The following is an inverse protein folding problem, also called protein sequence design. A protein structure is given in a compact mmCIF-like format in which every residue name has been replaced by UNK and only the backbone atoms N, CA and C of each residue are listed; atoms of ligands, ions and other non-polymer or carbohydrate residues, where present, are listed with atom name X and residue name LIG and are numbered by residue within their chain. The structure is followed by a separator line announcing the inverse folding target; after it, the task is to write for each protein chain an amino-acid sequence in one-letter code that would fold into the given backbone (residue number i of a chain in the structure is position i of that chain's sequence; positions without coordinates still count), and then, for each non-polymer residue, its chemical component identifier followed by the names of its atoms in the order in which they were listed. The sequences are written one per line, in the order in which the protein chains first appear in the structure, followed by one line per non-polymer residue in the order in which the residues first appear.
data_IF_304586016688
#
_entry.id   IF_304586016688
#
_cell.length_a   1.000
_cell.length_b   1.000
_cell.length_c   1.000
_cell.angle_alpha   90.00
_cell.angle_beta   90.00
_cell.angle_gamma   90.00
#
_symmetry.space_group_name_H-M   'P 1'
#
loop_
_entity.id
_entity.type
_entity.pdbx_description
1 polymer ?
#
# COMPACT_ATOMS: atom_id res chain seq x y z
N UNK A 1 -9.89 23.49 -16.03
CA UNK A 1 -9.78 23.98 -17.81
C UNK A 1 -8.96 23.82 -18.21
N UNK A 2 -8.37 24.04 -19.74
CA UNK A 2 -6.93 23.76 -20.39
C UNK A 2 -6.84 25.46 -20.94
N UNK A 3 -5.79 25.69 -20.59
CA UNK A 3 -5.60 27.25 -21.05
C UNK A 3 -3.99 26.99 -22.38
N UNK A 4 -4.58 27.46 -23.47
CA UNK A 4 -3.85 26.96 -24.49
C UNK A 4 -3.12 28.47 -25.68
N UNK A 5 -1.80 27.80 -26.33
CA UNK A 5 -1.98 29.21 -27.54
C UNK A 5 -2.24 28.48 -28.81
N UNK A 6 -3.21 29.51 -29.80
CA UNK A 6 -4.13 28.89 -30.73
C UNK A 6 -2.61 28.82 -31.61
N UNK A 7 -3.43 27.77 -32.59
CA UNK A 7 -2.27 26.71 -33.24
C UNK A 7 -1.73 25.63 -32.64
N UNK A 8 -1.08 25.66 -31.32
CA UNK A 8 -1.01 24.23 -30.54
C UNK A 8 -1.61 22.98 -30.47
N UNK A 9 -1.52 22.17 -31.42
CA UNK A 9 -1.93 21.51 -31.45
C UNK A 9 -1.59 20.41 -29.77
N UNK A 10 -3.14 20.41 -29.45
CA UNK A 10 -3.24 19.81 -28.23
C UNK A 10 -3.82 18.44 -28.79
N UNK A 11 -3.00 16.91 -28.06
CA UNK A 11 -4.02 15.60 -28.15
C UNK A 11 -5.34 15.97 -27.66
N UNK A 12 -6.53 15.25 -28.16
CA UNK A 12 -7.66 15.28 -27.30
C UNK A 12 -7.29 14.36 -26.14
N UNK A 13 -7.01 15.31 -24.88
CA UNK A 13 -7.45 14.43 -23.54
C UNK A 13 -8.21 14.09 -22.72
N UNK A 14 -8.45 12.76 -22.87
CA UNK A 14 -9.66 12.58 -21.77
C UNK A 14 -8.88 12.00 -20.64
N UNK A 15 -9.43 12.65 -19.60
CA UNK A 15 -8.70 12.37 -18.48
C UNK A 15 -9.55 11.58 -17.66
N UNK A 16 -9.36 10.24 -17.48
CA UNK A 16 -9.96 9.32 -16.02
C UNK A 16 -9.95 10.03 -14.77
N UNK A 17 -10.69 10.15 -13.98
CA UNK A 17 -10.60 10.81 -12.96
C UNK A 17 -11.16 9.70 -11.70
N UNK A 18 -11.67 8.74 -12.65
CA UNK A 18 -11.68 7.59 -11.56
C UNK A 18 -10.89 6.55 -11.60
N UNK A 19 -10.76 5.70 -10.57
CA UNK A 19 -10.51 4.65 -10.68
C UNK A 19 -11.36 3.17 -11.16
N UNK A 20 -11.97 3.11 -11.09
CA UNK A 20 -13.30 2.11 -11.23
C UNK A 20 -14.04 2.88 -12.10
N UNK A 21 -14.31 3.92 -12.53
CA UNK A 21 -15.36 4.84 -13.77
C UNK A 21 -14.38 4.40 -14.97
N UNK A 22 -15.63 4.54 -15.92
CA UNK A 22 -15.34 4.37 -17.72
C UNK A 22 -15.39 6.31 -17.96
N UNK A 23 -15.80 6.85 -16.90
CA UNK A 23 -16.01 8.29 -17.20
C UNK A 23 -14.66 8.83 -17.33
N UNK A 24 -14.56 9.57 -18.55
CA UNK A 24 -13.86 10.22 -18.88
C UNK A 24 -13.89 11.93 -19.10
N UNK A 25 -13.38 12.70 -18.59
CA UNK A 25 -13.55 14.32 -18.41
C UNK A 25 -12.85 14.46 -19.56
N UNK A 26 -14.01 15.54 -20.32
CA UNK A 26 -12.99 16.48 -21.57
C UNK A 26 -13.12 17.87 -20.88
N UNK A 27 -11.52 18.21 -20.47
CA UNK A 27 -11.32 19.52 -19.88
C UNK A 27 -12.21 20.75 -20.86
N UNK A 28 -12.40 21.86 -20.36
CA UNK A 28 -12.64 22.69 -21.09
C UNK A 28 -11.28 23.47 -21.49
N UNK A 29 -11.21 23.75 -22.87
CA UNK A 29 -10.33 24.31 -23.57
C UNK A 29 -10.51 25.81 -23.42
N UNK A 30 -9.83 27.13 -23.79
CA UNK A 30 -10.11 28.32 -23.58
C UNK A 30 -8.20 28.49 -24.55
N UNK A 31 -8.62 29.25 -25.59
CA UNK A 31 -7.77 29.33 -26.58
C UNK A 31 -7.06 30.65 -26.51
N UNK A 32 -6.08 31.50 -26.58
CA UNK A 32 -5.27 32.13 -26.78
C UNK A 32 -4.54 32.52 -27.74
N UNK A 33 -4.71 33.86 -28.35
CA UNK A 33 -3.66 34.52 -29.62
C UNK A 33 -2.06 34.62 -29.41
N UNK A 34 -1.65 34.75 -28.57
CA UNK A 34 -0.51 34.71 -28.05
C UNK A 34 -0.06 34.33 -26.78
N UNK A 35 0.84 34.57 -26.23
CA UNK A 35 2.15 33.92 -25.00
C UNK A 35 1.47 34.87 -23.99
N UNK A 36 1.71 36.06 -24.33
CA UNK A 36 1.32 37.38 -23.45
C UNK A 36 -0.13 37.82 -23.06
N UNK A 37 -1.07 37.29 -24.04
CA UNK A 37 -2.47 37.32 -24.08
C UNK A 37 -3.01 35.70 -22.52
N UNK A 38 -2.00 35.17 -22.75
CA UNK A 38 -2.16 34.12 -21.93
C UNK A 38 -1.73 34.48 -20.26
N UNK A 39 -0.39 34.83 -20.64
CA UNK A 39 0.07 35.20 -19.16
C UNK A 39 -0.81 36.77 -18.44
N UNK A 40 -1.07 37.60 -19.18
CA UNK A 40 -2.15 38.70 -18.22
C UNK A 40 -3.59 38.18 -18.25
N UNK A 41 -4.01 36.81 -18.97
CA UNK A 41 -4.84 36.15 -18.43
C UNK A 41 -4.93 35.29 -17.12
N UNK A 42 -3.64 34.77 -16.92
CA UNK A 42 -3.65 34.30 -15.98
C UNK A 42 -2.92 35.27 -14.69
N UNK A 43 -2.22 36.64 -14.92
CA UNK A 43 -1.91 37.56 -14.02
C UNK A 43 -3.16 38.37 -13.45
N UNK A 44 -3.88 38.56 -14.49
CA UNK A 44 -4.85 39.78 -14.31
C UNK A 44 -6.37 39.38 -13.75
N UNK A 45 -6.54 38.10 -14.49
CA UNK A 45 -8.39 37.77 -14.69
C UNK A 45 -7.86 36.71 -13.43
N UNK A 46 -7.30 35.47 -13.26
CA UNK A 46 -7.37 34.27 -13.05
C UNK A 46 -6.66 34.82 -11.29
N UNK A 47 -5.75 35.36 -10.75
CA UNK A 47 -4.92 35.80 -9.56
C UNK A 47 -4.72 33.93 -9.05
N UNK A 48 -4.20 33.39 -9.90
CA UNK A 48 -4.40 32.21 -8.91
C UNK A 48 -3.30 31.86 -7.72
N UNK A 49 -4.04 30.93 -6.57
CA UNK A 49 -2.75 30.74 -5.94
C UNK A 49 -2.22 29.35 -5.85
N UNK A 50 -0.82 30.31 -6.45
CA UNK A 50 0.32 28.85 -6.21
C UNK A 50 0.76 28.02 -5.28
N UNK A 51 0.53 27.01 -5.99
CA UNK A 51 0.81 25.34 -4.75
C UNK A 51 1.75 24.79 -5.52
N UNK A 52 3.08 25.11 -4.25
CA UNK A 52 4.79 25.02 -4.71
C UNK A 52 4.86 23.49 -5.10
N UNK A 53 5.28 22.78 -5.69
CA UNK A 53 6.13 21.36 -5.70
C UNK A 53 5.23 20.05 -6.61
N UNK A 54 5.48 18.72 -6.02
CA UNK A 54 4.85 18.01 -6.64
C UNK A 54 3.66 17.53 -6.12
N UNK A 55 2.34 17.87 -6.41
CA UNK A 55 1.13 17.26 -6.07
C UNK A 55 0.95 16.47 -6.88
N UNK A 56 0.05 14.89 -5.91
CA UNK A 56 0.03 13.95 -6.65
C UNK A 56 -1.82 13.75 -6.13
N UNK A 57 -2.56 13.53 -7.31
CA UNK A 57 -4.06 13.09 -7.31
C UNK A 57 -3.94 12.04 -7.38
N UNK A 58 -5.15 11.24 -6.30
CA UNK A 58 -5.64 10.00 -6.30
C UNK A 58 -7.08 9.80 -5.66
N UNK A 59 -7.81 8.96 -6.06
CA UNK A 59 -9.22 9.27 -5.79
C UNK A 59 -9.82 7.76 -5.31
N UNK A 60 -10.23 7.31 -4.29
CA UNK A 60 -10.60 5.95 -4.35
C UNK A 60 -12.06 6.30 -2.99
N UNK A 61 -13.13 5.23 -2.67
CA UNK A 61 -14.52 5.17 -2.05
C UNK A 61 -14.53 4.38 -1.09
N UNK A 62 -13.25 3.68 -0.64
CA UNK A 62 -13.11 2.91 0.64
C UNK A 62 -11.61 3.24 1.66
N UNK A 63 -12.18 4.49 2.47
CA UNK A 63 -11.05 4.78 3.31
C UNK A 63 -11.84 3.98 4.27
N UNK A 64 -11.03 3.61 5.31
CA UNK A 64 -11.41 2.58 6.60
C UNK A 64 -10.92 1.44 6.69
N UNK A 65 -10.85 1.02 4.95
CA UNK A 65 -9.52 -0.62 4.99
C UNK A 65 -8.45 -0.25 4.03
N UNK A 66 -7.17 -0.04 5.18
CA UNK A 66 -6.29 0.09 4.80
C UNK A 66 -5.38 -0.44 3.41
N UNK A 67 -5.90 -1.76 3.51
CA UNK A 67 -5.87 -2.81 1.97
C UNK A 67 -6.15 -1.49 0.53
N UNK A 68 -7.51 -0.91 0.42
CA UNK A 68 -8.44 -0.47 -0.50
C UNK A 68 -7.17 1.04 -0.36
N UNK A 69 -7.07 1.60 0.63
CA UNK A 69 -6.68 3.17 1.06
C UNK A 69 -5.04 2.83 -0.05
N UNK A 70 -4.16 2.02 0.12
CA UNK A 70 -2.82 1.66 -0.04
C UNK A 70 -2.76 1.30 -1.66
N UNK A 71 -3.64 0.27 -1.97
CA UNK A 71 -3.22 -0.34 -3.39
C UNK A 71 -4.49 -0.28 -4.37
N UNK A 72 -5.68 0.40 -3.91
CA UNK A 72 -6.78 1.04 -4.61
C UNK A 72 -6.28 2.27 -5.30
N UNK A 73 -5.59 3.10 -4.49
CA UNK A 73 -5.29 4.79 -4.36
C UNK A 73 -3.69 5.29 -4.66
N UNK A 74 -2.91 5.00 -3.21
CA UNK A 74 -2.00 5.42 -3.12
C UNK A 74 -0.98 5.23 -3.85
N UNK A 75 -1.03 3.30 -4.51
CA UNK A 75 0.53 2.65 -4.75
C UNK A 75 0.44 2.93 -6.37
N UNK A 76 -0.70 2.96 -7.12
CA UNK A 76 -0.91 3.61 -8.32
C UNK A 76 -0.82 4.55 -8.76
N UNK A 77 -1.21 5.90 -7.99
CA UNK A 77 -0.54 6.84 -7.60
C UNK A 77 0.80 7.61 -7.54
N UNK A 78 1.26 6.69 -6.93
CA UNK A 78 2.81 6.63 -6.50
C UNK A 78 3.66 5.83 -7.36
N UNK A 79 3.22 5.06 -8.13
CA UNK A 79 3.78 4.24 -9.51
C UNK A 79 3.68 5.03 -10.73
N UNK A 80 2.84 6.10 -10.65
CA UNK A 80 2.63 6.82 -11.70
C UNK A 80 3.58 8.15 -11.82
N UNK A 81 3.91 8.66 -10.57
CA UNK A 81 5.47 9.23 -9.69
C UNK A 81 6.20 8.68 -10.16
N UNK A 82 6.87 7.67 -9.88
CA UNK A 82 8.29 7.19 -9.99
C UNK A 82 8.37 6.81 -12.07
N UNK A 83 7.22 7.11 -12.97
CA UNK A 83 7.93 7.32 -14.19
C UNK A 83 8.37 9.16 -14.30
N UNK A 84 8.56 9.77 -13.42
CA UNK A 84 9.15 10.96 -13.19
C UNK A 84 10.39 11.03 -12.28
N UNK A 85 11.74 10.46 -12.32
CA UNK A 85 12.49 10.55 -11.74
C UNK A 85 13.41 11.81 -11.74
N UNK A 86 13.60 12.46 -10.87
CA UNK A 86 13.60 12.00 -9.21
C UNK A 86 12.90 11.98 -8.30
N UNK A 87 11.30 12.89 -8.72
CA UNK A 87 10.36 13.38 -7.82
C UNK A 87 9.29 12.35 -7.15
N UNK A 88 9.68 11.34 -7.43
CA UNK A 88 9.07 10.04 -6.44
C UNK A 88 9.80 9.82 -5.00
N UNK A 89 11.29 10.40 -5.09
CA UNK A 89 12.26 10.37 -3.91
C UNK A 89 12.03 11.68 -3.15
N UNK A 90 11.25 12.74 -3.45
CA UNK A 90 11.00 14.22 -3.09
C UNK A 90 9.53 13.76 -1.66
N UNK A 91 9.67 14.68 -0.50
CA UNK A 91 7.92 14.46 -0.12
C UNK A 91 7.18 15.36 -1.64
N UNK A 92 6.11 14.68 -1.39
CA UNK A 92 4.93 15.58 -2.20
C UNK A 92 3.65 15.91 -1.38
N UNK A 93 2.59 16.54 -1.98
CA UNK A 93 0.93 16.82 -1.59
C UNK A 93 -0.01 15.74 -2.10
N UNK A 94 -0.48 15.20 -1.58
CA UNK A 94 -1.63 14.68 -1.84
C UNK A 94 -2.38 15.19 -2.45
N UNK A 95 -3.27 15.45 -3.31
CA UNK A 95 -4.73 15.62 -3.36
C UNK A 95 -5.82 14.66 -3.86
N UNK A 96 -6.42 14.17 -2.78
CA UNK A 96 -7.41 13.60 -2.65
C UNK A 96 -9.01 13.26 -2.38
N UNK A 97 -9.42 12.78 -3.30
CA UNK A 97 -10.95 12.82 -3.41
C UNK A 97 -11.36 11.46 -2.90
N UNK A 98 -11.56 11.56 -1.21
CA UNK A 98 -11.39 10.84 -0.48
C UNK A 98 -12.90 10.82 0.46
N UNK A 99 -13.76 10.06 1.21
CA UNK A 99 -14.70 10.37 1.88
C UNK A 99 -14.55 11.03 3.28
N UNK A 100 -14.55 11.27 4.19
CA UNK A 100 -14.79 11.57 5.42
C UNK A 100 -14.35 10.64 6.40
N UNK A 101 -13.88 9.90 6.67
CA UNK A 101 -13.53 9.25 8.16
C UNK A 101 -13.15 9.51 9.17
N UNK A 102 -13.85 9.56 10.20
CA UNK A 102 -13.26 10.62 11.50
C UNK A 102 -12.23 9.33 12.43
N UNK A 103 -12.79 7.65 12.43
CA UNK A 103 -11.97 6.98 13.02
C UNK A 103 -10.75 6.09 12.63
N UNK A 104 -10.91 6.49 10.83
CA UNK A 104 -9.42 5.59 10.33
C UNK A 104 -8.12 6.36 10.66
N UNK A 105 -7.10 5.40 10.21
CA UNK A 105 -5.82 5.93 9.90
C UNK A 105 -4.91 6.00 8.92
N UNK A 106 -6.08 5.79 7.87
CA UNK A 106 -5.60 5.66 6.67
C UNK A 106 -5.20 7.69 6.33
N UNK A 107 -6.06 8.44 6.97
CA UNK A 107 -5.62 9.74 6.58
C UNK A 107 -3.89 9.88 6.89
N UNK A 108 -3.72 10.04 7.95
CA UNK A 108 -2.42 9.68 9.19
C UNK A 108 -1.58 9.10 7.77
N UNK A 109 -1.90 7.86 7.88
CA UNK A 109 -0.39 7.16 6.84
C UNK A 109 -0.74 7.65 5.40
N UNK A 110 -1.96 8.06 5.01
CA UNK A 110 -1.39 8.81 3.46
C UNK A 110 -0.99 9.81 3.91
N UNK A 111 -0.78 11.07 4.86
CA UNK A 111 -0.20 12.22 5.18
C UNK A 111 1.06 12.06 4.99
N UNK A 112 1.56 10.88 6.01
CA UNK A 112 2.99 10.48 6.45
C UNK A 112 3.76 10.08 4.30
N UNK A 113 2.96 8.80 4.01
CA UNK A 113 3.65 8.42 2.78
C UNK A 113 3.97 10.02 1.71
N UNK A 114 3.04 10.47 1.59
CA UNK A 114 3.03 12.21 0.88
C UNK A 114 4.58 12.99 1.40
N UNK A 115 4.64 13.17 2.72
CA UNK A 115 5.43 14.23 3.30
C UNK A 115 5.05 15.35 3.24
N UNK A 116 4.09 16.26 2.56
CA UNK A 116 3.68 17.50 2.48
C UNK A 116 1.99 17.56 2.67
N UNK A 117 1.86 16.28 3.45
CA UNK A 117 0.76 16.18 3.73
C UNK A 117 -0.63 16.31 2.65
N UNK A 118 -1.73 16.10 2.56
CA UNK A 118 -2.98 16.28 1.95
C UNK A 118 -3.96 17.35 2.09
N UNK A 119 -4.59 17.90 0.62
CA UNK A 119 -5.10 18.72 0.09
C UNK A 119 -6.72 17.47 0.15
N UNK A 120 -7.67 17.92 0.75
CA UNK A 120 -8.41 16.70 0.47
C UNK A 120 -9.75 17.77 -0.88
N UNK A 121 -9.78 16.74 -2.06
CA UNK A 121 -10.55 17.63 -3.03
C UNK A 121 -11.91 18.51 -2.74
N UNK A 122 -12.93 18.08 -1.79
CA UNK A 122 -13.85 18.62 -1.36
C UNK A 122 -13.25 20.30 -0.76
N UNK A 123 -12.32 20.28 0.13
CA UNK A 123 -11.93 21.59 0.31
C UNK A 123 -11.21 22.46 -0.65
N UNK A 124 -10.67 21.96 -1.27
CA UNK A 124 -10.25 22.49 -2.33
C UNK A 124 -11.54 23.07 -3.75
N UNK A 125 -12.54 22.14 -3.47
CA UNK A 125 -13.56 22.51 -4.48
C UNK A 125 -14.13 23.41 -4.04
N UNK A 126 -14.63 23.55 -2.02
CA UNK A 126 -15.16 24.80 -1.46
C UNK A 126 -14.03 25.98 -1.62
N UNK A 127 -12.62 26.27 -1.40
CA UNK A 127 -11.77 27.35 -1.81
C UNK A 127 -11.74 27.70 -3.40
N UNK A 128 -12.38 26.87 -4.22
CA UNK A 128 -12.33 27.32 -5.27
C UNK A 128 -13.41 28.19 -6.33
N UNK A 129 -14.24 28.27 -5.45
CA UNK A 129 -14.83 29.30 -5.50
C UNK A 129 -14.73 31.21 -5.27
N UNK A 130 -14.31 30.98 -6.56
CA UNK A 130 -13.67 32.57 -7.40
C UNK A 130 -12.30 32.42 -7.24
N UNK A 131 -11.54 31.59 -6.79
CA UNK A 131 -10.26 31.31 -7.27
C UNK A 131 -9.74 30.11 -8.15
N UNK A 132 -8.32 30.57 -8.19
CA UNK A 132 -7.96 29.77 -9.64
C UNK A 132 -6.60 28.90 -8.56
N UNK A 133 -7.04 27.79 -8.66
CA UNK A 133 -5.29 27.15 -7.84
C UNK A 133 -4.11 26.58 -9.26
N UNK A 134 -3.15 27.11 -9.07
CA UNK A 134 -1.92 26.61 -10.19
C UNK A 134 -1.02 25.55 -9.56
N UNK A 135 -0.42 24.38 -9.74
CA UNK A 135 0.55 23.55 -9.24
C UNK A 135 1.21 23.51 -10.05
N UNK A 136 2.58 23.44 -9.78
CA UNK A 136 3.93 24.01 -10.00
C UNK A 136 4.02 22.52 -11.15
N UNK A 137 3.91 21.12 -10.05
CA UNK A 137 3.98 19.83 -10.52
C UNK A 137 2.32 19.14 -10.65
N UNK A 138 2.02 18.79 -11.15
CA UNK A 138 0.65 17.74 -11.02
C UNK A 138 0.52 16.85 -11.82
N UNK A 139 0.87 15.19 -10.84
CA UNK A 139 0.51 14.39 -10.99
C UNK A 139 -0.29 13.64 -11.18
N UNK A 140 -1.28 13.07 -11.97
CA UNK A 140 -2.30 12.64 -12.79
C UNK A 140 -2.55 11.79 -12.84
N UNK A 141 -3.06 10.16 -13.03
CA UNK A 141 -3.19 9.12 -13.44
C UNK A 141 -1.97 7.77 -13.90
N UNK A 142 -2.42 6.68 -13.77
CA UNK A 142 -2.14 5.78 -14.31
C UNK A 142 -2.51 5.01 -15.42
N UNK A 143 -3.15 5.54 -16.13
CA UNK A 143 -4.13 4.69 -16.82
C UNK A 143 -5.03 3.82 -16.13
N UNK A 144 -4.92 2.35 -16.89
CA UNK A 144 -5.39 1.14 -15.97
C UNK A 144 -4.80 0.68 -14.69
N UNK A 145 -3.20 1.25 -14.22
CA UNK A 145 -2.48 0.84 -12.96
C UNK A 145 -3.36 1.32 -11.87
N UNK A 146 -4.34 1.66 -11.95
CA UNK A 146 -5.21 1.79 -10.60
C UNK A 146 -6.17 0.35 -10.64
N UNK A 147 -6.29 -0.30 -11.47
CA UNK A 147 -7.31 -1.42 -11.44
C UNK A 147 -6.50 -2.87 -11.60
N UNK A 148 -6.57 -3.08 -10.50
CA UNK A 148 -5.97 -5.05 -9.87
C UNK A 148 -6.11 -5.78 -11.20
N UNK A 149 -8.21 -5.44 -11.34
CA UNK A 149 -8.40 -6.94 -12.88
C UNK A 149 -7.84 -6.66 -14.07
N UNK A 150 -7.20 -5.79 -14.21
CA UNK A 150 -7.05 -5.10 -15.45
C UNK A 150 -5.59 -5.38 -16.20
N UNK A 151 -4.80 -6.25 -15.79
CA UNK A 151 -3.02 -6.59 -15.84
C UNK A 151 -3.34 -8.04 -16.22
N UNK A 152 -3.32 -8.37 -17.76
CA UNK A 152 -3.20 -9.66 -17.84
C UNK A 152 -2.70 -10.23 -17.40
N UNK A 153 -1.71 -10.58 -17.09
CA UNK A 153 -0.72 -11.31 -15.87
C UNK A 153 -1.13 -11.09 -14.39
N UNK A 154 -2.21 -10.89 -13.99
CA UNK A 154 -2.87 -10.39 -12.62
C UNK A 154 -1.74 -9.84 -11.80
N UNK A 155 -0.66 -9.39 -11.83
CA UNK A 155 0.25 -8.54 -11.48
C UNK A 155 0.21 -7.20 -10.93
N UNK A 156 0.85 -7.21 -9.63
CA UNK A 156 0.32 -5.61 -9.53
C UNK A 156 1.21 -4.19 -10.39
N UNK A 157 0.15 -3.40 -11.21
CA UNK A 157 0.99 -3.04 -12.56
C UNK A 157 2.33 -1.99 -11.82
N UNK A 158 3.34 -1.91 -12.80
CA UNK A 158 4.50 -0.93 -12.33
C UNK A 158 5.57 -2.11 -11.29
N UNK A 159 4.98 -2.86 -10.92
CA UNK A 159 5.92 -3.63 -9.37
C UNK A 159 6.81 -4.05 -10.24
N UNK A 160 6.90 -5.18 -10.79
CA UNK A 160 8.21 -5.25 -11.32
C UNK A 160 8.95 -4.51 -12.26
N UNK A 161 8.14 -4.10 -13.68
CA UNK A 161 9.32 -3.32 -14.35
C UNK A 161 9.68 -2.04 -13.70
N UNK A 162 9.26 -1.04 -12.92
CA UNK A 162 9.64 0.00 -12.43
C UNK A 162 10.72 0.14 -10.80
N UNK A 163 9.90 -1.34 -10.34
CA UNK A 163 10.56 -1.93 -9.04
C UNK A 163 9.69 -1.57 -7.84
N UNK A 164 8.69 -1.14 -8.63
CA UNK A 164 7.15 -0.22 -7.63
C UNK A 164 6.87 -0.61 -6.51
N UNK A 165 6.52 -1.81 -6.52
CA UNK A 165 6.60 -2.89 -5.07
C UNK A 165 7.51 -2.71 -3.69
N UNK A 166 9.18 -3.09 -4.53
CA UNK A 166 9.97 -2.69 -3.72
C UNK A 166 9.91 -0.80 -3.04
N UNK A 167 10.18 0.06 -4.00
CA UNK A 167 10.10 1.45 -4.15
C UNK A 167 9.11 1.74 -2.93
N UNK A 168 7.81 1.49 -2.69
CA UNK A 168 6.59 1.91 -2.26
C UNK A 168 6.81 1.60 -1.38
N UNK A 169 6.93 0.01 -0.59
CA UNK A 169 7.34 -0.36 0.54
C UNK A 169 8.40 0.07 1.42
N UNK A 170 9.75 0.67 0.87
CA UNK A 170 10.53 1.34 1.06
C UNK A 170 10.60 2.51 1.95
N UNK A 171 9.65 3.54 0.86
CA UNK A 171 9.24 4.39 1.20
C UNK A 171 8.21 4.44 2.56
N UNK A 172 7.24 4.02 2.49
CA UNK A 172 6.32 3.47 3.60
C UNK A 172 6.76 3.14 4.91
N UNK A 173 7.70 2.19 5.07
CA UNK A 173 8.61 2.56 5.96
C UNK A 173 9.29 3.33 6.44
N UNK A 174 10.25 4.38 5.74
CA UNK A 174 10.72 5.68 5.93
C UNK A 174 10.18 6.33 6.28
N UNK A 175 8.75 6.46 5.78
CA UNK A 175 8.17 7.63 6.17
C UNK A 175 7.14 7.36 7.45
N UNK A 176 7.25 6.72 7.45
CA UNK A 176 6.87 5.97 9.25
C UNK A 176 7.66 5.84 10.35
N UNK A 177 9.35 6.09 9.57
CA UNK A 177 9.74 5.85 10.99
C UNK A 177 10.30 4.58 11.68
N UNK A 178 10.26 3.67 10.47
CA UNK A 178 10.72 2.37 10.37
C UNK A 178 12.05 1.96 9.51
N UNK A 179 12.55 1.28 10.26
CA UNK A 179 14.02 0.98 9.12
C UNK A 179 13.36 -0.15 8.12
N UNK A 180 13.33 0.22 6.51
CA UNK A 180 12.90 -0.82 5.83
C UNK A 180 13.61 -1.94 6.17
N UNK A 181 12.97 -3.12 5.37
CA UNK A 181 13.25 -4.63 5.19
C UNK A 181 15.00 -4.87 4.97
N UNK A 182 15.82 -5.87 5.40
CA UNK A 182 16.98 -6.04 5.24
C UNK A 182 16.75 -6.39 3.17
N UNK A 183 17.40 -6.30 2.10
CA UNK A 183 17.66 -6.47 1.04
C UNK A 183 18.25 -7.85 0.80
N UNK A 184 17.45 -8.90 0.40
CA UNK A 184 18.23 -10.20 -0.14
C UNK A 184 18.52 -10.60 -1.52
N UNK A 185 19.59 -10.35 -2.28
CA UNK A 185 20.04 -10.15 -3.55
C UNK A 185 20.37 -11.73 -3.95
N UNK A 186 21.11 -12.55 -3.28
CA UNK A 186 21.67 -13.84 -3.84
C UNK A 186 20.28 -14.80 -3.67
N UNK A 187 19.95 -15.02 -2.55
CA UNK A 187 19.28 -16.14 -1.78
C UNK A 187 18.32 -15.70 -0.87
N UNK A 188 17.66 -16.29 -0.47
CA UNK A 188 16.06 -16.08 0.37
C UNK A 188 17.21 -16.36 2.11
N UNK A 189 18.04 -17.10 2.01
CA UNK A 189 19.15 -17.14 3.52
C UNK A 189 20.53 -16.22 4.11
N UNK A 190 20.45 -15.10 2.96
CA UNK A 190 21.01 -14.08 2.97
C UNK A 190 21.45 -13.44 4.11
N UNK A 191 22.30 -13.82 5.48
CA UNK A 191 22.63 -12.66 5.77
C UNK A 191 22.35 -14.24 7.56
N UNK A 192 21.74 -15.43 7.14
CA UNK A 192 21.14 -16.75 7.73
C UNK A 192 22.45 -17.25 8.06
N UNK A 193 22.52 -17.73 9.78
CA UNK A 193 23.08 -18.62 10.14
C UNK A 193 22.04 -19.84 9.66
N UNK A 194 22.84 -20.75 10.02
CA UNK A 194 21.81 -22.23 9.75
C UNK A 194 20.72 -22.46 11.35
N UNK A 195 20.96 -21.64 12.51
CA UNK A 195 20.59 -22.08 13.13
C UNK A 195 19.50 -21.22 13.82
N UNK A 196 19.54 -19.53 12.60
CA UNK A 196 19.12 -18.61 12.94
C UNK A 196 17.19 -18.99 12.82
N UNK A 197 16.52 -18.89 13.69
CA UNK A 197 14.56 -18.80 14.00
C UNK A 197 14.71 -18.27 12.81
N UNK A 198 13.61 -18.75 11.94
CA UNK A 198 12.75 -18.10 11.13
C UNK A 198 11.88 -17.59 11.31
N UNK A 199 10.88 -16.55 11.16
CA UNK A 199 9.74 -15.83 12.05
C UNK A 199 8.21 -16.03 11.23
N UNK A 200 7.86 -17.33 11.24
CA UNK A 200 6.36 -16.74 10.65
C UNK A 200 5.12 -16.33 10.97
N UNK A 201 4.38 -15.97 10.31
CA UNK A 201 2.98 -15.18 10.64
C UNK A 201 2.15 -15.61 10.17
N UNK A 202 0.57 -16.75 10.89
CA UNK A 202 -0.86 -16.18 10.21
C UNK A 202 -0.89 -15.05 10.47
N UNK A 203 -1.99 -14.71 9.33
CA UNK A 203 -2.43 -13.21 9.60
C UNK A 203 -3.93 -13.84 9.18
N UNK A 204 -4.65 -14.14 10.66
CA UNK A 204 -5.84 -14.34 10.98
C UNK A 204 -7.29 -12.96 9.96
N UNK A 205 -7.81 -13.64 9.19
CA UNK A 205 -8.82 -12.72 8.92
C UNK A 205 -10.28 -13.54 8.85
N UNK A 206 -11.48 -12.67 9.18
CA UNK A 206 -12.86 -13.21 9.33
C UNK A 206 -13.22 -14.52 8.45
N UNK A 207 -11.86 -14.87 7.13
CA UNK A 207 -12.47 -16.53 6.40
C UNK A 207 -11.94 -17.00 6.73
N UNK A 208 -11.44 -17.13 7.79
CA UNK A 208 -11.07 -18.92 8.12
C UNK A 208 -12.23 -19.13 9.26
N UNK A 209 -12.40 -20.49 8.77
CA UNK A 209 -13.64 -21.03 9.54
C UNK A 209 -12.61 -21.68 11.16
N UNK A 210 -13.52 -22.08 11.92
CA UNK A 210 -12.76 -22.79 13.58
C UNK A 210 -12.23 -23.67 12.68
N UNK A 211 -12.53 -24.40 12.07
CA UNK A 211 -12.14 -25.79 11.36
C UNK A 211 -10.67 -25.25 10.82
N UNK A 212 -10.54 -24.69 10.00
CA UNK A 212 -9.13 -24.38 9.79
C UNK A 212 -8.59 -23.72 10.36
N UNK A 213 -8.52 -22.52 11.57
CA UNK A 213 -7.86 -22.16 12.66
C UNK A 213 -7.99 -23.46 13.77
N UNK A 214 -8.87 -24.52 13.68
CA UNK A 214 -8.28 -25.30 14.65
C UNK A 214 -6.71 -26.03 13.66
N UNK A 215 -6.85 -26.54 12.34
CA UNK A 215 -6.14 -27.15 11.42
C UNK A 215 -4.59 -26.54 11.45
N UNK A 216 -4.79 -25.07 11.42
CA UNK A 216 -3.65 -24.55 11.55
C UNK A 216 -3.03 -24.13 12.99
N UNK A 217 -3.69 -24.23 13.71
CA UNK A 217 -3.12 -24.29 15.08
C UNK A 217 -2.92 -25.43 15.69
N UNK A 218 -3.49 -26.83 15.18
CA UNK A 218 -2.09 -28.03 15.30
C UNK A 218 -0.90 -28.10 14.55
N UNK A 219 -0.95 -27.18 13.28
CA UNK A 219 0.29 -27.13 12.49
C UNK A 219 1.56 -26.05 12.96
N UNK A 220 0.89 -24.93 13.53
CA UNK A 220 1.68 -24.13 14.18
C UNK A 220 2.31 -24.48 15.63
N UNK A 221 1.48 -25.59 16.20
CA UNK A 221 1.96 -25.61 17.69
C UNK A 221 3.12 -27.52 17.26
N UNK A 222 3.23 -28.21 16.56
CA UNK A 222 3.92 -29.28 15.91
C UNK A 222 5.23 -28.41 15.00
N UNK A 223 5.01 -27.39 14.64
CA UNK A 223 6.48 -27.01 14.16
C UNK A 223 7.18 -26.06 15.00
N UNK A 224 6.69 -25.45 16.31
CA UNK A 224 6.73 -24.92 17.19
C UNK A 224 7.57 -25.60 18.50
N UNK A 225 6.51 -26.79 18.71
CA UNK A 225 7.45 -27.76 19.68
C UNK A 225 8.62 -28.30 18.90
N UNK A 226 9.14 -28.92 17.78
CA UNK A 226 10.19 -29.09 17.21
C UNK A 226 11.23 -28.23 16.99
N UNK A 227 10.87 -26.57 16.92
CA UNK A 227 11.71 -25.64 17.05
C UNK A 227 12.43 -25.74 18.39
N UNK A 228 11.28 -26.00 19.56
CA UNK A 228 12.00 -25.58 20.99
C UNK A 228 12.76 -27.02 21.19
N UNK A 229 12.08 -27.87 20.90
CA UNK A 229 12.72 -29.08 21.31
C UNK A 229 14.27 -29.60 20.70
N UNK A 230 14.49 -28.62 19.21
CA UNK A 230 16.35 -28.46 18.90
C UNK A 230 16.60 -27.43 19.45
N UNK A 231 15.98 -26.14 20.00
CA UNK A 231 16.65 -25.23 20.62
C UNK A 231 17.22 -25.63 21.80
N UNK A 232 16.55 -26.36 22.56
CA UNK A 232 16.80 -26.98 24.07
C UNK A 232 18.23 -28.26 23.84
N UNK A 233 18.37 -28.84 22.54
CA UNK A 233 19.36 -29.51 22.57
C UNK A 233 21.00 -29.46 23.28
N UNK A 234 21.46 -29.90 23.63
CA UNK A 234 23.09 -29.36 24.18
C UNK A 234 23.78 -29.08 22.42
N UNK A 235 24.49 -28.00 22.62
CA UNK A 235 25.38 -28.12 21.70
C UNK A 235 26.58 -28.74 21.02
N UNK A 236 26.89 -29.52 21.61
CA UNK A 236 27.55 -31.20 21.34
C UNK A 236 26.97 -31.65 20.54
N UNK A 237 25.35 -31.97 20.11
CA UNK A 237 24.03 -32.86 19.90
C UNK A 237 23.72 -32.20 18.93
N UNK A 238 24.65 -30.97 17.93
CA UNK A 238 23.40 -30.56 17.22
C UNK A 238 24.09 -31.12 15.35
N UNK A 239 23.61 -31.93 15.18
CA UNK A 239 23.61 -32.89 14.45
C UNK A 239 22.95 -31.80 13.16
N UNK A 240 23.15 -32.84 11.95
CA UNK A 240 22.57 -31.15 10.86
C UNK A 240 20.92 -31.51 11.04
N UNK A 241 20.20 -30.14 11.33
CA UNK A 241 19.20 -29.62 11.24
C UNK A 241 18.09 -30.82 9.68
N UNK A 242 17.29 -31.39 10.59
CA UNK A 242 16.40 -32.16 10.20
C UNK A 242 15.41 -31.16 8.30
N UNK A 243 14.75 -29.92 9.40
CA UNK A 243 14.11 -28.84 9.08
C UNK A 243 14.70 -27.68 9.50
N UNK A 244 14.22 -26.18 8.98
CA UNK A 244 14.98 -25.23 9.36
C UNK A 244 13.97 -25.03 10.34
N UNK A 245 14.64 -24.01 11.91
CA UNK A 245 14.19 -23.77 12.72
C UNK A 245 12.67 -22.65 12.44
N UNK A 246 11.82 -22.37 12.88
CA UNK A 246 10.43 -21.99 12.52
C UNK A 246 9.65 -21.93 13.71
N UNK A 247 9.57 -20.65 14.09
CA UNK A 247 8.69 -19.87 15.26
C UNK A 247 7.44 -19.56 14.44
N UNK A 248 6.40 -19.91 14.94
CA UNK A 248 5.27 -19.66 13.76
C UNK A 248 4.11 -19.10 15.17
N UNK A 249 3.76 -17.40 14.54
CA UNK A 249 2.79 -17.03 15.62
C UNK A 249 1.80 -16.83 14.66
N UNK A 250 0.51 -17.00 15.40
CA UNK A 250 -1.14 -16.44 15.05
C UNK A 250 -1.26 -14.97 15.29
N UNK A 251 -1.69 -13.95 14.38
CA UNK A 251 -1.50 -12.82 14.47
C UNK A 251 -3.25 -12.54 14.42
N UNK A 252 -3.54 -11.90 14.70
CA UNK A 252 -5.06 -11.62 14.58
C UNK A 252 -5.42 -9.80 14.09
N UNK A 253 -5.37 -9.91 13.05
CA UNK A 253 -4.98 -8.39 12.62
C UNK A 253 -5.88 -7.34 13.84
N UNK A 254 -7.11 -7.49 14.47
CA UNK A 254 -7.01 -6.41 15.06
C UNK A 254 -6.91 -6.21 16.56
N UNK A 255 -5.78 -6.74 16.90
CA UNK A 255 -5.17 -7.72 17.81
C UNK A 255 -3.61 -6.67 17.92
N UNK A 256 -3.26 -6.55 16.77
CA UNK A 256 -2.26 -5.03 17.08
C UNK A 256 -2.75 -4.37 17.42
N UNK A 257 -2.25 -3.83 18.81
CA UNK A 257 -2.97 -2.48 18.75
C UNK A 257 -1.30 -1.40 19.39
N UNK A 258 -1.94 -0.30 18.66
CA UNK A 258 -0.64 1.27 19.01
C UNK A 258 -1.11 1.67 20.50
N UNK A 259 0.13 2.54 21.06
CA UNK A 259 0.21 2.43 22.13
C UNK A 259 -0.80 3.68 21.92
N UNK A 260 -1.65 3.80 22.66
CA UNK A 260 -2.82 4.73 23.17
C UNK A 260 -2.41 6.18 23.45
N UNK A 261 -2.75 6.92 22.54
CA UNK A 261 -2.49 8.39 22.68
C UNK A 261 -2.59 9.09 24.09
N UNK A 262 -1.71 9.02 25.22
CA UNK A 262 -2.04 9.55 26.52
C UNK A 262 -1.62 11.08 26.62
N UNK A 263 -3.26 11.27 26.34
CA UNK A 263 -3.63 12.87 25.75
C UNK A 263 -2.96 14.23 26.83
N UNK A 264 -1.54 13.61 27.48
CA UNK A 264 -0.97 14.72 27.97
C UNK A 264 0.50 15.40 28.21
N UNK A 265 1.11 15.37 26.71
CA UNK A 265 2.33 15.63 26.31
C UNK A 265 2.48 16.85 25.80
N UNK A 266 1.25 17.30 24.94
CA UNK A 266 1.90 18.87 24.29
C UNK A 266 -0.16 19.67 24.59
N UNK A 267 0.32 20.59 25.30
CA UNK A 267 -1.36 21.71 25.30
C UNK A 267 -0.76 22.52 24.11
N UNK A 268 -1.51 21.79 22.99
CA UNK A 268 -1.98 22.48 21.99
C UNK A 268 -2.41 23.57 22.11
N UNK A 269 -1.41 24.47 21.90
CA UNK A 269 -0.79 26.07 21.97
C UNK A 269 -1.64 26.66 20.52
N UNK A 270 -2.74 27.37 20.26
CA UNK A 270 -3.32 28.02 19.07
C UNK A 270 -2.47 28.12 18.04
N UNK A 271 -1.35 28.64 18.08
CA UNK A 271 0.11 28.83 17.32
C UNK A 271 1.01 28.12 16.80
N UNK A 272 1.05 27.11 17.43
CA UNK A 272 1.78 26.19 16.71
C UNK A 272 1.92 25.58 14.77
N UNK A 273 2.03 26.56 13.62
CA UNK A 273 1.56 26.65 12.43
C UNK A 273 2.79 25.60 11.26
N UNK A 274 3.64 24.93 12.73
CA UNK A 274 4.75 24.01 11.79
C UNK A 274 3.93 22.80 11.91
N UNK A 275 3.81 21.76 11.48
CA UNK A 275 2.75 20.42 11.44
C UNK A 275 4.02 19.38 12.16
N UNK A 276 3.55 19.74 13.81
CA UNK A 276 4.15 18.75 13.95
C UNK A 276 5.04 17.51 13.81
N UNK A 277 6.45 17.77 13.87
CA UNK A 277 7.13 17.02 13.47
C UNK A 277 6.55 15.75 14.42
N UNK A 278 6.56 14.87 13.38
CA UNK A 278 5.56 13.60 13.83
C UNK A 278 6.56 13.11 14.82
N UNK A 279 6.04 13.02 15.78
CA UNK A 279 7.10 12.34 17.15
C UNK A 279 6.48 10.96 16.51
N UNK A 280 7.51 10.28 16.42
CA UNK A 280 7.80 8.48 16.09
C UNK A 280 6.76 7.96 17.45
N UNK A 281 5.20 8.61 17.78
CA UNK A 281 4.32 7.79 17.93
C UNK A 281 4.02 6.65 17.37
N UNK A 282 3.59 5.67 17.73
CA UNK A 282 4.27 4.54 17.60
C UNK A 282 2.25 4.14 17.11
N UNK A 283 1.66 4.31 16.04
CA UNK A 283 0.53 4.22 15.51
C UNK A 283 0.57 2.16 15.76
N UNK A 284 -0.88 1.93 15.45
CA UNK A 284 -1.62 0.91 14.92
C UNK A 284 -0.04 0.25 13.90
N UNK A 285 -0.79 1.24 12.50
CA UNK A 285 0.29 0.71 11.22
C UNK A 285 1.44 0.77 11.56
N UNK A 286 2.54 1.73 12.19
CA UNK A 286 4.23 1.82 12.28
C UNK A 286 4.34 0.15 13.05
N UNK A 287 3.41 -0.40 14.25
CA UNK A 287 3.95 -1.72 15.22
C UNK A 287 3.57 -2.70 13.64
N UNK A 288 2.48 -2.38 12.67
CA UNK A 288 2.52 -3.82 11.22
C UNK A 288 3.37 -3.38 10.86
N UNK A 289 4.31 -2.19 10.55
CA UNK A 289 5.53 -2.05 9.60
C UNK A 289 6.45 -3.23 10.33
N UNK A 290 6.56 -2.92 11.65
CA UNK A 290 7.95 -3.07 12.57
C UNK A 290 7.57 -5.22 12.94
N UNK A 291 6.07 -5.27 12.56
CA UNK A 291 6.08 -6.99 12.37
C UNK A 291 6.52 -7.71 11.44
N UNK A 292 5.96 -6.89 9.97
CA UNK A 292 6.09 -7.40 8.47
C UNK A 292 7.76 -7.70 8.44
N UNK A 293 8.15 -6.62 9.05
CA UNK A 293 9.39 -6.31 8.69
C UNK A 293 10.70 -7.17 9.15
N UNK A 294 9.95 -8.37 10.32
CA UNK A 294 10.40 -9.48 10.79
C UNK A 294 10.40 -10.72 10.12
N UNK A 295 9.35 -10.56 9.05
CA UNK A 295 8.51 -11.43 8.81
C UNK A 295 9.49 -12.30 7.84
N UNK A 296 9.62 -13.66 8.50
CA UNK A 296 10.19 -14.45 6.85
C UNK A 296 9.13 -15.39 6.01
N UNK A 297 8.01 -15.89 6.74
CA UNK A 297 6.76 -16.78 6.18
C UNK A 297 5.73 -15.65 6.64
N UNK A 298 4.98 -15.33 5.71
CA UNK A 298 3.61 -14.86 5.86
C UNK A 298 2.62 -15.80 5.24
N UNK A 299 1.82 -16.22 6.01
CA UNK A 299 0.62 -17.15 5.69
C UNK A 299 -0.53 -16.62 5.53
N UNK A 300 -1.58 -16.19 4.55
CA UNK A 300 -2.26 -15.50 4.42
C UNK A 300 -3.62 -16.22 3.88
N UNK A 301 -4.77 -15.92 4.72
CA UNK A 301 -6.06 -16.34 3.74
C UNK A 301 -6.49 -15.08 3.09
N UNK A 302 -7.59 -15.53 1.96
CA UNK A 302 -8.01 -14.74 0.62
C UNK A 302 -8.14 -12.97 1.69
N UNK A 303 -8.21 -12.23 0.98
CA UNK A 303 -8.57 -10.88 1.18
C UNK A 303 -7.36 -9.72 1.34
N UNK A 304 -7.95 -8.59 2.11
CA UNK A 304 -6.54 -7.49 2.65
C UNK A 304 -5.35 -8.03 3.48
N UNK A 305 -5.53 -8.96 4.35
CA UNK A 305 -4.03 -9.60 4.59
C UNK A 305 -3.31 -9.94 3.22
N UNK A 306 -3.51 -10.38 2.25
CA UNK A 306 -2.84 -10.56 1.06
C UNK A 306 -1.83 -9.37 0.77
N UNK A 307 -2.56 -8.51 1.03
CA UNK A 307 -1.68 -6.68 0.55
C UNK A 307 -0.83 -6.27 1.30
N UNK A 308 -0.54 -6.88 2.61
CA UNK A 308 0.55 -6.84 3.14
C UNK A 308 1.86 -7.31 2.45
N UNK A 309 1.98 -8.44 1.90
CA UNK A 309 3.08 -9.10 0.67
C UNK A 309 3.59 -8.38 0.46
N UNK A 310 3.49 -7.15 -0.19
CA UNK A 310 4.71 -6.15 -0.66
C UNK A 310 5.49 -5.78 0.81
N UNK A 311 5.13 -6.07 2.01
CA UNK A 311 5.91 -4.93 2.57
C UNK A 311 6.72 -6.15 3.57
N UNK A 312 7.10 -7.43 3.66
CA UNK A 312 8.15 -7.68 4.00
C UNK A 312 9.34 -8.08 3.34
N UNK A 313 10.43 -8.56 4.27
CA UNK A 313 11.73 -8.38 3.73
C UNK A 313 11.95 -9.38 2.43
N UNK A 314 12.90 -9.20 1.53
CA UNK A 314 13.34 -9.74 0.15
C UNK A 314 14.00 -11.00 0.91
N UNK A 315 13.29 -11.97 -0.08
CA UNK A 315 13.36 -13.54 0.14
C UNK A 315 12.43 -13.71 0.77
N UNK A 316 11.78 -13.23 1.63
CA UNK A 316 10.39 -13.77 2.64
C UNK A 316 9.34 -14.91 1.56
N UNK A 317 8.85 -15.69 2.12
CA UNK A 317 7.89 -16.95 1.50
C UNK A 317 6.39 -16.11 1.96
N UNK A 318 5.32 -16.29 0.95
CA UNK A 318 4.51 -16.07 1.00
C UNK A 318 3.59 -16.99 0.84
N UNK A 319 2.73 -17.70 2.02
CA UNK A 319 1.74 -18.58 2.01
C UNK A 319 0.21 -18.35 1.30
N UNK A 320 -0.08 -18.29 0.41
CA UNK A 320 -1.58 -18.15 0.47
C UNK A 320 -2.71 -19.00 0.31
N UNK A 321 -3.31 -19.92 1.47
CA UNK A 321 -4.13 -20.61 1.83
C UNK A 321 -5.41 -20.68 0.55
N UNK A 322 -5.56 -19.41 0.22
CA UNK A 322 -7.19 -19.25 -0.26
C UNK A 322 -8.06 -19.57 0.58
N UNK A 323 -9.18 -19.23 -0.21
CA UNK A 323 -10.78 -19.71 0.35
C UNK A 323 -11.87 -20.00 -0.75
N UNK A 324 -12.48 -21.27 -0.39
CA UNK A 324 -13.73 -22.06 -1.22
C UNK A 324 -14.68 -20.68 -1.33
N UNK A 325 -14.98 -20.02 -2.69
CA UNK A 325 -16.08 -19.53 -3.22
C UNK A 325 -16.95 -20.66 -3.74
N UNK A 326 -18.25 -20.37 -3.72
CA UNK A 326 -19.01 -20.99 -4.73
C UNK A 326 -19.40 -20.26 -6.22
N UNK A 327 -19.32 -21.34 -7.16
CA UNK A 327 -18.98 -20.88 -8.33
C UNK A 327 -19.87 -19.79 -9.00
N UNK A 328 -21.33 -19.85 -8.62
CA UNK A 328 -22.82 -19.05 -8.61
C UNK A 328 -22.99 -18.91 -7.41
N UNK A 329 -24.02 -17.62 -7.20
CA UNK A 329 -24.71 -17.58 -5.54
C UNK A 329 -25.79 -18.63 -5.56
N UNK A 330 -26.23 -19.49 -6.44
CA UNK A 330 -26.93 -20.10 -6.40
C UNK A 330 -26.52 -22.05 -6.76
N UNK A 331 -24.92 -21.89 -7.28
CA UNK A 331 -24.61 -23.32 -7.31
C UNK A 331 -23.80 -23.81 -5.88
N UNK A 332 -24.31 -23.37 -5.10
CA UNK A 332 -23.11 -23.58 -3.50
C UNK A 332 -22.31 -25.08 -3.47
N UNK A 333 -22.53 -25.84 -4.10
CA UNK A 333 -22.11 -27.52 -4.17
C UNK A 333 -20.83 -27.41 -5.11
N UNK A 334 -20.68 -26.31 -5.80
CA UNK A 334 -19.48 -26.45 -6.79
C UNK A 334 -18.15 -24.99 -6.53
N UNK A 335 -17.42 -25.38 -5.62
CA UNK A 335 -16.60 -23.95 -5.12
C UNK A 335 -15.10 -24.50 -5.94
N UNK A 336 -14.40 -23.54 -6.19
CA UNK A 336 -12.93 -23.18 -6.24
C UNK A 336 -12.12 -22.41 -5.51
N UNK A 337 -11.37 -22.50 -5.53
CA UNK A 337 -9.77 -21.82 -4.66
C UNK A 337 -9.91 -20.66 -5.16
N UNK A 338 -10.55 -19.54 -4.47
CA UNK A 338 -10.03 -18.15 -4.42
C UNK A 338 -8.83 -17.64 -3.84
N UNK A 339 -7.95 -17.09 -4.48
CA UNK A 339 -6.87 -16.13 -3.56
C UNK A 339 -7.51 -14.18 -3.71
N UNK A 340 -8.71 -14.50 -4.16
CA UNK A 340 -9.43 -13.07 -4.15
C UNK A 340 -8.64 -11.88 -5.01
N UNK A 341 -8.94 -10.93 -5.69
CA UNK A 341 -8.08 -9.84 -6.12
C UNK A 341 -7.40 -9.44 -7.18
N UNK A 342 -6.35 -10.02 -6.63
CA UNK A 342 -5.20 -9.80 -7.27
C UNK A 342 -3.96 -10.65 -6.43
N UNK A 343 -2.83 -11.31 -7.36
CA UNK A 343 -1.54 -11.94 -7.19
C UNK A 343 -0.26 -11.01 -6.82
N UNK A 344 -0.70 -10.67 -5.68
CA UNK A 344 0.25 -9.48 -5.17
C UNK A 344 1.69 -9.77 -4.93
N UNK A 345 2.14 -10.93 -4.84
CA UNK A 345 3.72 -11.83 -4.51
C UNK A 345 4.00 -11.63 -6.22
N UNK A 346 3.30 -11.59 -7.54
CA UNK A 346 3.30 -11.77 -8.94
C UNK A 346 3.76 -10.17 -9.38
N UNK A 347 3.80 -9.37 -8.44
CA UNK A 347 4.34 -7.76 -8.55
C UNK A 347 5.36 -7.12 -7.57
N UNK A 348 6.04 -8.41 -6.90
CA UNK A 348 6.81 -7.99 -6.00
C UNK A 348 8.18 -9.25 -6.42
N UNK A 349 8.80 -8.98 -7.55
CA UNK A 349 9.75 -10.22 -8.09
C UNK A 349 11.24 -10.43 -6.67
N UNK A 350 10.98 -10.05 -5.50
CA UNK A 350 11.76 -10.24 -4.18
C UNK A 350 11.18 -11.12 -3.53
N UNK A 351 9.73 -11.88 -3.49
CA UNK A 351 8.95 -12.50 -2.84
C UNK A 351 9.31 -13.83 -3.80
N UNK A 352 8.61 -15.05 -2.25
CA UNK A 352 8.41 -16.45 -3.28
C UNK A 352 6.87 -16.99 -2.59
N UNK A 353 6.01 -16.70 -3.53
CA UNK A 353 4.75 -16.98 -3.12
C UNK A 353 4.30 -18.77 -3.12
N UNK A 354 3.72 -19.12 -2.91
CA UNK A 354 3.38 -20.27 -2.62
C UNK A 354 1.74 -20.10 -3.12
N UNK A 355 0.81 -21.37 -3.52
CA UNK A 355 -0.98 -20.91 -3.59
C UNK A 355 -1.64 -22.32 -3.55
N UNK A 356 -1.64 -22.27 -2.43
CA UNK A 356 -2.30 -23.87 -1.65
C UNK A 356 -3.79 -23.93 -2.42
N UNK A 357 -3.90 -24.56 -3.24
CA UNK A 357 -5.56 -24.88 -3.62
C UNK A 357 -6.05 -25.84 -2.52
N UNK A 358 -6.83 -24.73 -1.82
CA UNK A 358 -7.59 -25.37 -0.59
C UNK A 358 -8.94 -26.19 -0.91
N UNK A 359 -9.61 -26.76 -2.34
CA UNK A 359 -10.23 -27.02 -3.14
C UNK A 359 -10.07 -28.46 -3.52
N UNK A 360 -8.41 -28.80 -3.28
CA UNK A 360 -8.04 -30.04 -3.79
C UNK A 360 -7.17 -30.95 -2.33
N UNK A 361 -8.19 -30.57 -1.17
CA UNK A 361 -8.01 -31.39 0.26
C UNK A 361 -8.43 -32.33 0.64
N UNK A 362 -8.02 -33.38 0.55
CA UNK A 362 -8.49 -34.77 0.56
C UNK A 362 -10.00 -35.48 1.66
#
# INVERSE_FOLDING_TARGET
MVAVIKGRILPVFAVRVYSFGTETVTPRIREFDSYSELQNFIRDSADPIVLPGVTLFLKFPWLGNIGHSLFDGLYPAYVALIHFPPRHLQPFRLLCAIDECKTCQDEDILNRFAGLGIIKHYVLNDMSNGSWFVFDEFVMGGGMMCQRCTQPNLQLPGGVELDGSRLFRDRLYAQHGVIPPTRRYKHSAEGRNQHDVLHAYVMDNKRFTDIDRKEINAAINEINNYTIAHQNKSITDINKLDWPLINVSHVYYDSIKGRKRTSSWFNETPIDARSPTYELIETYFTRQLRLLRTTDIQITGPGTGSMYQSFVPDGSVIINVGGLIPLTPKDQNITYTAYMEQYMASGAPYLKALYYPINERP
#
